data_IF_013305747392
#
_entry.id   IF_013305747392
#
_cell.length_a   1.000
_cell.length_b   1.000
_cell.length_c   1.000
_cell.angle_alpha   90.00
_cell.angle_beta   90.00
_cell.angle_gamma   90.00
#
_symmetry.space_group_name_H-M   'P 1'
#
loop_
_entity.id
_entity.type
_entity.pdbx_description
1 polymer ?
#
# COMPACT_ATOMS: atom_id res chain seq x y z
N UNK A 1 -1.17 -34.08 16.21
CA UNK A 1 -2.10 -32.69 16.58
C UNK A 1 -0.43 -32.29 16.43
N UNK A 2 -0.51 -31.18 15.63
CA UNK A 2 1.05 -30.08 15.83
C UNK A 2 0.53 -28.59 16.83
N UNK A 3 0.70 -28.08 17.63
CA UNK A 3 0.10 -27.04 18.06
C UNK A 3 0.41 -25.91 16.86
N UNK A 4 -0.99 -25.46 16.94
CA UNK A 4 -0.74 -23.58 15.89
C UNK A 4 0.16 -22.94 16.68
N UNK A 5 1.16 -22.43 16.51
CA UNK A 5 2.37 -21.76 16.89
C UNK A 5 1.48 -20.51 16.36
N UNK A 6 0.55 -19.57 16.89
CA UNK A 6 0.42 -17.84 16.75
C UNK A 6 1.22 -17.38 17.24
N UNK A 7 1.69 -16.18 15.95
CA UNK A 7 2.56 -15.20 15.89
C UNK A 7 2.22 -14.69 16.72
N UNK A 8 3.50 -14.32 17.59
CA UNK A 8 3.44 -13.20 18.45
C UNK A 8 3.02 -11.90 18.26
N UNK A 9 2.20 -11.08 19.07
CA UNK A 9 2.01 -9.65 18.46
C UNK A 9 2.53 -8.79 18.24
N UNK A 10 3.86 -8.89 19.10
CA UNK A 10 5.33 -7.65 18.94
C UNK A 10 5.83 -8.54 17.10
N UNK A 11 5.67 -9.68 16.83
CA UNK A 11 6.18 -9.78 15.55
C UNK A 11 5.21 -9.28 14.71
N UNK A 12 4.04 -9.50 14.77
CA UNK A 12 3.19 -9.22 13.88
C UNK A 12 3.23 -7.53 13.82
N UNK A 13 3.29 -7.00 14.40
CA UNK A 13 3.19 -5.25 14.36
C UNK A 13 4.65 -4.86 13.81
N UNK A 14 5.85 -5.86 14.19
CA UNK A 14 6.94 -5.72 13.36
C UNK A 14 6.56 -6.05 11.94
N UNK A 15 6.14 -7.19 11.28
CA UNK A 15 6.02 -7.56 10.06
C UNK A 15 5.26 -6.57 8.99
N UNK A 16 4.20 -5.98 9.84
CA UNK A 16 2.97 -4.91 9.85
C UNK A 16 3.55 -3.75 9.32
N UNK A 17 4.84 -3.27 9.94
CA UNK A 17 5.19 -2.01 9.77
C UNK A 17 6.20 -2.29 8.75
N UNK A 18 7.16 -3.25 8.68
CA UNK A 18 7.78 -4.18 7.41
C UNK A 18 7.01 -3.92 6.18
N UNK A 19 5.78 -4.64 6.47
CA UNK A 19 4.96 -4.65 4.91
C UNK A 19 4.74 -2.69 4.41
N UNK A 20 4.10 -1.77 5.12
CA UNK A 20 3.90 -0.99 5.07
C UNK A 20 5.20 0.34 4.73
N UNK A 21 5.90 -0.18 5.39
CA UNK A 21 6.88 0.46 4.67
C UNK A 21 7.27 0.15 3.27
N UNK A 22 7.49 -1.15 2.79
CA UNK A 22 7.56 -2.05 1.67
C UNK A 22 6.64 -1.04 0.54
N UNK A 23 5.58 -1.15 0.99
CA UNK A 23 4.23 -0.76 0.18
C UNK A 23 4.59 0.52 -0.20
N UNK A 24 4.77 1.25 1.01
CA UNK A 24 5.05 2.79 0.43
C UNK A 24 6.08 3.37 -0.25
N UNK A 25 7.15 2.51 -0.38
CA UNK A 25 8.28 2.27 -0.79
C UNK A 25 7.68 2.45 -3.08
N UNK A 26 6.88 1.41 -2.63
CA UNK A 26 6.37 0.89 -4.46
C UNK A 26 5.49 1.74 -4.36
N UNK A 27 4.52 2.49 -3.72
CA UNK A 27 3.87 3.61 -3.98
C UNK A 27 4.40 5.07 -4.80
N UNK A 28 5.10 4.99 -3.80
CA UNK A 28 6.16 6.16 -3.89
C UNK A 28 7.19 6.46 -4.93
N UNK A 29 7.30 5.12 -5.48
CA UNK A 29 8.24 5.03 -6.79
C UNK A 29 6.91 4.78 -8.30
N UNK A 30 5.97 4.35 -8.08
CA UNK A 30 5.16 3.75 -8.94
C UNK A 30 3.95 5.15 -9.41
N UNK A 31 3.98 6.03 -8.60
CA UNK A 31 2.52 7.19 -8.61
C UNK A 31 3.22 8.52 -9.27
N UNK A 32 3.36 9.16 -10.47
CA UNK A 32 3.78 10.12 -11.31
C UNK A 32 3.82 11.67 -10.28
N UNK A 33 3.73 11.33 -9.35
CA UNK A 33 3.18 13.09 -8.42
C UNK A 33 4.86 13.13 -7.94
N UNK A 34 4.92 14.69 -7.96
CA UNK A 34 6.22 14.99 -8.02
C UNK A 34 6.49 15.06 -5.90
N UNK A 35 5.01 15.15 -5.28
CA UNK A 35 5.46 14.75 -3.82
C UNK A 35 5.27 13.31 -3.64
N UNK A 36 5.77 13.26 -1.70
CA UNK A 36 5.38 11.43 -1.49
C UNK A 36 4.79 11.37 -0.73
N UNK A 37 4.16 10.14 -0.83
CA UNK A 37 3.18 9.82 0.00
C UNK A 37 3.34 9.48 1.61
N UNK A 38 2.81 9.29 2.62
CA UNK A 38 2.84 8.73 3.77
C UNK A 38 1.51 7.98 4.47
N UNK A 39 1.78 7.15 5.00
CA UNK A 39 0.78 6.70 5.67
C UNK A 39 0.09 6.92 6.77
N UNK A 40 -1.28 7.31 6.56
CA UNK A 40 -2.01 8.04 7.43
C UNK A 40 -2.71 7.23 8.68
N UNK A 41 -3.29 6.20 8.21
CA UNK A 41 -3.41 5.08 9.61
C UNK A 41 -3.34 3.58 9.31
N UNK A 42 -2.95 2.91 9.95
CA UNK A 42 -3.65 1.12 9.25
C UNK A 42 -3.70 0.54 10.69
N UNK A 43 -4.24 -0.88 9.48
CA UNK A 43 -4.89 -1.53 10.31
C UNK A 43 -4.89 -3.19 9.96
N UNK A 44 -4.30 -4.03 10.75
CA UNK A 44 -4.36 -5.66 10.47
C UNK A 44 -5.82 -5.87 10.20
N UNK A 45 -6.06 -6.38 9.24
CA UNK A 45 -7.77 -7.15 9.05
C UNK A 45 -7.71 -8.67 9.07
N UNK A 46 -6.89 -9.38 8.58
CA UNK A 46 -7.06 -11.03 8.87
C UNK A 46 -5.28 -11.54 9.00
N UNK A 47 -5.40 -12.48 9.45
CA UNK A 47 -4.11 -13.14 9.80
C UNK A 47 -4.46 -14.61 9.46
N UNK A 48 -3.73 -15.29 8.44
CA UNK A 48 -4.23 -16.92 8.36
C UNK A 48 -3.26 -17.41 8.22
N UNK A 49 -2.67 -18.37 9.39
CA UNK A 49 -1.93 -19.51 9.20
C UNK A 49 -1.63 -20.61 7.68
N UNK A 50 -0.90 -20.45 7.47
CA UNK A 50 -0.45 -21.39 5.97
C UNK A 50 0.10 -22.92 6.27
N UNK A 51 0.59 -22.59 8.03
CA UNK A 51 1.76 -23.92 7.69
C UNK A 51 2.91 -24.03 8.98
N UNK A 52 4.03 -24.25 9.44
CA UNK A 52 4.88 -23.75 10.47
C UNK A 52 5.33 -22.31 10.08
N UNK A 53 5.06 -21.21 11.19
CA UNK A 53 5.69 -20.41 10.67
C UNK A 53 5.59 -19.59 9.44
N UNK A 54 4.64 -19.85 9.21
CA UNK A 54 4.08 -18.84 7.86
C UNK A 54 2.62 -18.68 7.64
N UNK A 55 2.50 -17.24 7.10
CA UNK A 55 0.85 -16.85 7.62
C UNK A 55 0.85 -15.39 6.31
N UNK A 56 -0.44 -15.55 5.44
CA UNK A 56 -1.10 -14.86 5.29
C UNK A 56 -1.58 -13.53 6.22
N UNK A 57 -1.05 -12.51 5.88
CA UNK A 57 -1.76 -11.27 6.34
C UNK A 57 -1.92 -10.23 5.63
N UNK A 58 -3.04 -9.75 5.80
CA UNK A 58 -3.63 -8.71 5.05
C UNK A 58 -3.93 -7.07 5.77
N UNK A 59 -3.91 -6.38 5.56
CA UNK A 59 -3.57 -4.81 5.94
C UNK A 59 -4.39 -3.83 4.92
N UNK A 60 -5.12 -3.21 5.63
CA UNK A 60 -5.77 -1.87 4.91
C UNK A 60 -5.23 -0.40 5.82
N UNK A 61 -4.67 0.53 5.10
CA UNK A 61 -4.45 1.19 5.25
C UNK A 61 -4.65 2.55 4.39
N UNK A 62 -4.34 3.90 5.24
CA UNK A 62 -4.85 5.42 4.28
C UNK A 62 -3.35 5.95 3.71
N UNK A 63 -3.62 6.56 2.64
CA UNK A 63 -2.12 7.34 2.52
C UNK A 63 -2.77 8.58 2.06
N UNK A 64 -1.52 9.53 2.14
CA UNK A 64 -2.14 11.35 2.34
C UNK A 64 -0.60 11.84 1.57
N UNK A 65 -1.16 12.55 0.76
CA UNK A 65 0.13 13.21 0.08
C UNK A 65 1.00 14.38 1.00
N UNK A 66 1.97 14.35 0.93
CA UNK A 66 3.30 14.96 2.26
C UNK A 66 3.46 16.31 1.01
N UNK A 67 4.03 17.34 2.14
CA UNK A 67 5.36 18.46 1.61
C UNK A 67 6.20 18.08 0.96
N UNK A 68 6.76 16.99 1.08
CA UNK A 68 8.04 16.66 0.80
C UNK A 68 8.11 16.12 -1.16
N UNK A 69 8.68 16.63 -1.66
CA UNK A 69 9.37 15.93 -2.95
C UNK A 69 10.30 15.09 -3.33
N UNK A 70 9.68 14.07 -4.26
CA UNK A 70 10.64 12.73 -4.49
C UNK A 70 11.71 13.07 -4.79
N UNK A 71 13.01 12.29 -4.42
CA UNK A 71 14.46 12.66 -4.56
C UNK A 71 14.95 13.72 -3.92
N UNK A 72 14.54 13.99 -3.00
CA UNK A 72 14.79 15.21 -1.88
C UNK A 72 15.58 14.28 -0.82
N UNK A 73 15.30 12.75 -0.93
CA UNK A 73 16.50 11.86 -0.39
C UNK A 73 15.37 11.79 1.52
N UNK A 74 14.53 12.38 1.66
CA UNK A 74 14.18 12.16 3.15
C UNK A 74 13.11 11.55 3.16
N UNK A 75 13.18 11.17 4.38
CA UNK A 75 12.24 9.75 4.85
C UNK A 75 10.78 9.98 4.67
N UNK A 76 9.60 9.49 3.67
CA UNK A 76 8.22 9.94 3.88
C UNK A 76 8.01 10.04 5.14
N UNK A 77 8.18 9.50 6.46
CA UNK A 77 7.96 9.23 7.60
C UNK A 77 7.98 10.23 8.67
N UNK A 78 9.17 10.96 8.53
CA UNK A 78 9.68 12.21 8.63
C UNK A 78 8.62 14.02 7.80
N UNK A 79 8.08 13.51 6.98
CA UNK A 79 7.04 14.45 6.58
C UNK A 79 6.34 15.26 7.30
N UNK A 80 5.88 15.94 7.21
CA UNK A 80 4.13 16.64 6.86
C UNK A 80 3.59 16.38 6.09
N UNK A 81 2.41 16.11 6.75
CA UNK A 81 1.42 16.09 5.80
C UNK A 81 0.98 17.07 4.57
N UNK A 82 0.76 17.35 3.51
CA UNK A 82 0.56 18.30 2.60
C UNK A 82 -0.95 19.12 3.27
N UNK A 83 -1.04 20.58 3.39
CA UNK A 83 -2.23 21.18 3.97
C UNK A 83 -3.25 21.62 3.29
N UNK A 84 -4.16 21.48 3.00
CA UNK A 84 -4.92 21.82 1.81
C UNK A 84 -6.47 21.40 1.52
N UNK A 85 -7.50 21.92 1.49
CA UNK A 85 -8.87 21.25 1.65
C UNK A 85 -8.85 20.04 0.03
N UNK A 86 -7.78 19.84 -0.52
CA UNK A 86 -7.96 18.72 -1.54
C UNK A 86 -6.98 17.67 -1.62
N UNK A 87 -6.32 17.59 -0.48
CA UNK A 87 -5.43 16.48 -0.15
C UNK A 87 -6.45 15.54 0.38
N UNK A 88 -6.63 14.88 -0.42
CA UNK A 88 -7.64 13.67 -0.41
C UNK A 88 -7.04 12.10 0.21
N UNK A 89 -7.00 11.23 1.17
CA UNK A 89 -6.91 10.06 2.09
C UNK A 89 -7.10 9.20 0.71
N UNK A 90 -6.04 8.31 0.60
CA UNK A 90 -6.54 7.29 -0.88
C UNK A 90 -6.44 6.05 0.36
N UNK A 91 -7.30 5.28 -0.09
CA UNK A 91 -7.37 3.37 0.82
C UNK A 91 -6.78 2.96 0.38
N UNK A 92 -6.10 1.90 0.82
CA UNK A 92 -5.21 0.69 0.12
C UNK A 92 -5.05 -0.80 1.13
N UNK A 93 -4.74 -1.37 0.53
CA UNK A 93 -5.02 -2.94 0.68
C UNK A 93 -4.33 -3.90 0.05
N UNK A 94 -3.31 -3.95 1.37
CA UNK A 94 -1.85 -4.80 0.96
C UNK A 94 -1.87 -6.49 1.47
N UNK A 95 -1.89 -7.40 0.69
CA UNK A 95 -2.10 -8.88 1.06
C UNK A 95 -1.01 -9.11 1.14
N UNK A 96 0.22 -9.78 2.06
CA UNK A 96 1.65 -9.90 2.31
C UNK A 96 1.55 -11.42 2.26
N UNK A 97 2.83 -12.54 2.18
CA UNK A 97 3.04 -13.83 2.99
C UNK A 97 4.48 -13.43 3.70
N UNK A 98 4.00 -13.89 5.13
CA UNK A 98 4.84 -13.57 5.98
C UNK A 98 5.53 -15.27 6.21
N UNK A 99 7.06 -15.08 6.14
CA UNK A 99 7.88 -16.05 7.02
C UNK A 99 8.86 -15.81 8.15
N UNK A 100 9.17 -16.79 9.22
CA UNK A 100 10.12 -16.27 10.07
C UNK A 100 10.79 -14.87 9.39
N UNK A 101 11.17 -15.38 8.62
CA UNK A 101 12.58 -14.27 8.09
C UNK A 101 12.06 -13.21 7.21
N UNK A 102 10.78 -13.42 5.98
CA UNK A 102 10.43 -12.93 5.21
C UNK A 102 9.56 -11.84 5.19
N UNK A 103 9.22 -10.90 4.48
CA UNK A 103 8.01 -10.23 4.32
C UNK A 103 7.72 -10.51 2.95
N UNK A 104 6.74 -10.96 2.20
CA UNK A 104 6.90 -10.51 0.57
C UNK A 104 5.23 -10.27 0.67
N UNK A 105 5.63 -8.65 -0.59
CA UNK A 105 4.03 -8.13 -0.57
C UNK A 105 3.60 -8.91 -2.10
N UNK A 106 2.31 -9.50 -1.93
CA UNK A 106 1.41 -10.45 -2.66
C UNK A 106 0.90 -9.59 -3.68
N UNK A 107 0.25 -8.98 -3.16
CA UNK A 107 -0.70 -7.92 -3.96
C UNK A 107 -0.94 -6.69 -3.25
N UNK A 108 -0.75 -5.25 -3.85
CA UNK A 108 -1.01 -4.10 -3.13
C UNK A 108 -2.12 -3.67 -4.57
N UNK A 109 -2.95 -2.75 -3.67
CA UNK A 109 -4.18 -1.98 -4.31
C UNK A 109 -4.58 -0.87 -3.70
N UNK A 110 -4.75 0.31 -4.19
CA UNK A 110 -5.10 1.29 -3.63
C UNK A 110 -6.11 1.89 -4.57
N UNK A 111 -7.24 2.52 -3.63
CA UNK A 111 -8.06 3.60 -4.21
C UNK A 111 -8.49 4.75 -4.20
N UNK A 112 -7.99 5.55 -4.52
CA UNK A 112 -8.71 6.91 -4.18
C UNK A 112 -9.98 7.10 -3.51
N UNK A 113 -10.00 8.46 -2.50
CA UNK A 113 -10.88 8.50 -1.79
C UNK A 113 -12.10 8.36 -2.16
N UNK A 114 -12.89 7.66 -2.27
CA UNK A 114 -14.40 7.41 -2.69
C UNK A 114 -14.99 8.34 -1.88
N UNK A 115 -15.72 9.27 -2.29
CA UNK A 115 -16.71 10.18 -1.20
C UNK A 115 -17.98 9.14 -1.16
N UNK A 116 -18.02 9.18 0.58
CA UNK A 116 -18.94 8.42 1.24
C UNK A 116 -20.31 8.33 0.87
N UNK A 117 -20.89 8.13 -0.33
CA UNK A 117 -22.11 8.10 -0.67
C UNK A 117 -22.85 7.05 -0.87
N UNK A 118 -23.72 6.60 0.09
CA UNK A 118 -24.49 5.51 -0.21
C UNK A 118 -25.28 5.20 -1.48
N UNK A 119 -25.60 3.54 -1.29
CA UNK A 119 -25.89 2.94 -2.45
C UNK A 119 -26.83 3.73 -3.23
N UNK A 120 -27.25 4.19 -4.34
CA UNK A 120 -28.11 4.46 -5.25
C UNK A 120 -27.77 5.35 -6.62
N UNK A 121 -27.87 4.34 -8.17
CA UNK A 121 -27.80 5.09 -9.56
C UNK A 121 -27.95 6.83 -9.21
N UNK A 122 -26.72 7.16 -9.74
CA UNK A 122 -26.70 8.25 -11.41
C UNK A 122 -25.60 8.81 -11.04
N UNK A 123 -24.72 8.66 -12.20
CA UNK A 123 -23.90 9.60 -13.38
C UNK A 123 -23.24 10.91 -12.07
N UNK A 124 -21.73 10.94 -11.97
CA UNK A 124 -20.93 11.90 -12.27
C UNK A 124 -19.15 11.13 -12.61
N UNK A 125 -18.97 10.79 -13.45
CA UNK A 125 -17.74 10.46 -14.15
C UNK A 125 -17.28 11.96 -14.47
N UNK A 126 -16.23 12.42 -14.08
CA UNK A 126 -15.25 12.99 -14.54
C UNK A 126 -13.58 13.10 -14.06
N UNK A 127 -12.77 12.16 -14.87
CA UNK A 127 -11.33 12.67 -14.32
C UNK A 127 -10.49 11.35 -13.51
N UNK A 128 -11.43 10.42 -12.75
CA UNK A 128 -10.39 9.33 -12.17
C UNK A 128 -10.46 8.14 -12.61
N UNK A 129 -11.21 7.56 -13.73
CA UNK A 129 -11.93 6.60 -14.07
C UNK A 129 -10.50 5.67 -15.22
N UNK A 130 -9.96 6.39 -15.85
CA UNK A 130 -9.69 6.48 -17.50
C UNK A 130 -7.72 5.72 -16.95
N UNK A 131 -7.59 6.17 -15.74
CA UNK A 131 -5.93 5.79 -16.02
C UNK A 131 -5.74 4.00 -14.75
N UNK A 132 -6.92 3.92 -13.97
CA UNK A 132 -6.62 2.59 -13.53
C UNK A 132 -6.94 1.23 -14.15
N UNK A 133 -7.49 1.30 -15.24
CA UNK A 133 -8.55 -0.07 -16.19
C UNK A 133 -7.48 -0.56 -17.11
N UNK A 134 -6.26 0.71 -17.61
CA UNK A 134 -5.13 0.44 -18.85
C UNK A 134 -4.18 -0.05 -18.54
N UNK A 135 -3.52 -0.38 -17.16
CA UNK A 135 -2.39 -0.66 -16.77
C UNK A 135 -2.30 -2.09 -16.02
N UNK A 136 -3.14 -2.86 -15.87
CA UNK A 136 -3.88 -3.93 -15.09
C UNK A 136 -2.90 -5.11 -16.01
N UNK A 137 -2.66 -4.85 -17.85
CA UNK A 137 -3.07 -5.83 -19.05
C UNK A 137 -1.65 -5.32 -19.27
N UNK A 138 -0.61 -4.91 -19.51
CA UNK A 138 0.61 -4.59 -19.63
C UNK A 138 1.70 -5.08 -19.60
N UNK A 139 2.05 -6.85 -19.71
CA UNK A 139 3.21 -7.33 -19.50
C UNK A 139 4.31 -6.92 -18.12
N UNK A 140 4.28 -7.76 -17.50
CA UNK A 140 6.13 -8.05 -16.90
C UNK A 140 6.88 -8.21 -18.27
N UNK A 141 7.21 -7.30 -18.54
CA UNK A 141 8.71 -7.42 -19.69
C UNK A 141 10.06 -7.64 -19.16
N UNK A 142 10.50 -8.56 -18.51
CA UNK A 142 12.14 -8.95 -18.31
C UNK A 142 13.23 -8.27 -19.06
N UNK A 143 12.89 -6.65 -19.72
CA UNK A 143 14.47 -6.50 -19.99
C UNK A 143 14.76 -5.12 -20.48
N UNK A 144 15.25 -4.36 -19.36
CA UNK A 144 15.84 -2.74 -19.21
C UNK A 144 17.24 -3.07 -18.89
N UNK A 145 18.07 -3.77 -20.11
CA UNK A 145 19.53 -3.91 -19.63
C UNK A 145 20.00 -2.18 -20.46
N UNK A 146 20.54 -1.86 -19.52
CA UNK A 146 21.41 -0.59 -19.97
C UNK A 146 21.09 0.54 -21.07
N UNK A 147 21.55 1.85 -20.73
CA UNK A 147 21.52 3.00 -21.61
C UNK A 147 22.39 4.03 -20.79
N UNK A 148 23.25 4.10 -20.47
CA UNK A 148 24.14 5.79 -20.90
C UNK A 148 23.96 6.47 -19.13
#
# INVERSE_FOLDING_TARGET
>A
MQPDRSLPLFELSSKADEALRMALDEINARYARINLYRVSKASVTRVVPLGTNTYDMVLKFGIRETECRKGSGIDPQGCAYRRGFFVLEAGCHIRTHLSERLTNIISLKCSPAQSSSSESSEEYQYAAEISFMSWFETEFDPDCTNAY
#
